data_IF_092665189294
#
_entry.id   IF_092665189294
#
_cell.length_a   1.000
_cell.length_b   1.000
_cell.length_c   1.000
_cell.angle_alpha   90.00
_cell.angle_beta   90.00
_cell.angle_gamma   90.00
#
_symmetry.space_group_name_H-M   'P 1'
#
loop_
_entity.id
_entity.type
_entity.pdbx_description
1 polymer ?
#
# COMPACT_ATOMS: atom_id res chain seq x y z
N UNK A 1 -35.41 -2.64 10.15
CA UNK A 1 -35.53 -1.77 10.74
C UNK A 1 -35.49 -0.34 9.42
N UNK A 2 -36.15 -0.43 8.54
CA UNK A 2 -36.32 0.65 7.48
C UNK A 2 -36.90 2.17 8.21
N UNK A 3 -35.87 2.84 8.15
CA UNK A 3 -36.22 4.56 8.45
C UNK A 3 -36.69 5.39 7.43
N UNK A 4 -37.74 5.44 7.80
CA UNK A 4 -38.55 6.31 6.82
C UNK A 4 -38.13 7.47 6.10
N UNK A 5 -38.07 8.11 5.69
CA UNK A 5 -37.66 9.38 4.67
C UNK A 5 -38.53 10.47 4.98
N UNK A 6 -39.80 10.12 6.05
CA UNK A 6 -40.15 11.45 6.51
C UNK A 6 -39.45 12.28 7.80
N UNK A 7 -38.79 11.74 8.36
CA UNK A 7 -37.79 12.37 9.20
C UNK A 7 -37.06 13.54 8.87
N UNK A 8 -36.12 13.93 7.67
CA UNK A 8 -35.63 14.78 7.29
C UNK A 8 -36.20 15.75 6.82
N UNK A 9 -37.48 15.61 6.17
CA UNK A 9 -38.50 16.90 6.08
C UNK A 9 -39.01 17.44 7.02
N UNK A 10 -38.93 16.56 8.46
CA UNK A 10 -39.99 17.41 9.78
C UNK A 10 -38.58 18.26 10.54
N UNK A 11 -37.59 17.89 10.26
CA UNK A 11 -36.02 18.92 10.90
C UNK A 11 -36.14 20.31 9.89
N UNK A 12 -36.13 20.09 8.47
CA UNK A 12 -35.97 21.22 7.64
C UNK A 12 -37.40 22.53 8.04
N UNK A 13 -38.67 21.91 8.20
CA UNK A 13 -39.71 22.67 8.78
C UNK A 13 -39.59 22.92 9.78
N UNK A 14 -39.24 22.59 10.82
CA UNK A 14 -38.57 23.19 12.38
C UNK A 14 -37.54 23.98 12.17
N UNK A 15 -36.67 23.69 11.47
CA UNK A 15 -35.79 25.17 11.06
C UNK A 15 -36.03 26.43 10.29
N UNK A 16 -36.95 26.09 9.56
CA UNK A 16 -37.36 27.31 8.98
C UNK A 16 -38.95 28.16 10.03
N UNK A 17 -39.09 27.18 11.11
CA UNK A 17 -40.35 28.02 11.43
C UNK A 17 -39.50 28.66 12.91
N UNK A 18 -38.32 28.18 13.42
CA UNK A 18 -37.31 28.72 14.21
C UNK A 18 -37.19 29.91 14.08
N UNK A 19 -36.42 30.09 12.75
CA UNK A 19 -35.87 31.19 11.89
C UNK A 19 -36.93 32.44 11.26
N UNK A 20 -38.36 31.67 11.08
CA UNK A 20 -39.44 33.06 11.10
C UNK A 20 -39.91 33.45 12.73
N UNK A 21 -39.45 32.56 13.53
CA UNK A 21 -39.84 33.13 15.03
C UNK A 21 -38.57 34.21 15.23
N UNK A 22 -37.36 34.02 15.57
CA UNK A 22 -35.91 34.81 15.01
C UNK A 22 -36.42 36.57 14.30
N UNK A 23 -36.86 36.07 13.26
CA UNK A 23 -36.88 37.46 12.80
C UNK A 23 -38.10 38.07 12.67
N UNK A 24 -39.15 37.85 13.47
CA UNK A 24 -40.48 37.98 13.90
C UNK A 24 -39.88 39.32 15.32
N UNK A 25 -39.10 38.30 16.18
CA UNK A 25 -38.88 39.22 17.47
C UNK A 25 -37.90 40.25 16.95
N UNK A 26 -36.88 39.93 15.83
CA UNK A 26 -36.41 40.81 15.51
C UNK A 26 -37.02 42.14 14.70
N UNK A 27 -38.09 42.13 14.00
CA UNK A 27 -38.64 43.60 13.59
C UNK A 27 -39.86 44.09 14.92
N UNK A 28 -40.27 42.99 15.59
CA UNK A 28 -40.92 43.73 16.97
C UNK A 28 -40.22 44.30 17.59
N UNK A 29 -38.85 44.36 17.44
CA UNK A 29 -37.53 44.56 17.97
C UNK A 29 -37.39 46.12 17.57
N UNK A 30 -36.97 46.00 16.30
CA UNK A 30 -36.97 46.89 15.05
C UNK A 30 -38.16 48.37 15.45
N UNK A 31 -39.49 47.75 15.84
CA UNK A 31 -41.03 48.59 15.58
C UNK A 31 -40.73 48.98 16.80
N UNK A 32 -40.14 48.76 18.07
CA UNK A 32 -40.56 49.46 19.45
C UNK A 32 -39.19 50.14 19.91
N UNK A 33 -38.39 50.66 18.49
CA UNK A 33 -36.94 51.59 18.74
C UNK A 33 -36.65 53.11 17.97
N UNK A 34 -38.15 53.17 17.99
CA UNK A 34 -37.89 54.97 17.53
C UNK A 34 -37.58 55.94 19.16
N UNK A 35 -36.97 56.83 19.07
CA UNK A 35 -36.50 57.87 20.12
C UNK A 35 -35.29 57.74 21.04
N UNK A 36 -34.18 56.96 20.65
CA UNK A 36 -32.80 58.04 21.35
C UNK A 36 -31.69 58.23 20.31
N UNK A 37 -31.26 59.05 19.97
CA UNK A 37 -30.12 59.28 18.89
C UNK A 37 -29.18 59.48 20.25
N UNK A 38 -28.09 59.49 19.61
CA UNK A 38 -26.28 59.61 19.94
C UNK A 38 -25.30 59.06 20.59
N UNK A 39 -24.36 58.28 20.14
CA UNK A 39 -23.59 58.32 20.50
C UNK A 39 -23.15 56.99 21.06
N UNK A 40 -23.37 55.18 20.24
CA UNK A 40 -22.50 54.57 20.66
C UNK A 40 -21.81 54.20 19.24
N UNK A 41 -20.66 54.91 18.76
CA UNK A 41 -19.76 53.93 17.73
C UNK A 41 -20.23 52.36 17.61
N UNK A 42 -20.45 52.73 15.96
CA UNK A 42 -21.37 51.31 14.93
C UNK A 42 -19.66 50.36 15.22
N UNK A 43 -20.18 49.56 15.35
CA UNK A 43 -18.43 48.76 16.21
C UNK A 43 -18.59 47.55 14.88
N UNK A 44 -17.97 48.02 14.08
CA UNK A 44 -17.57 47.47 12.49
C UNK A 44 -16.68 45.84 12.71
N UNK A 45 -16.27 45.55 13.97
CA UNK A 45 -15.85 44.43 14.61
C UNK A 45 -16.25 43.21 15.19
N UNK A 46 -17.49 42.88 14.94
CA UNK A 46 -18.29 41.47 15.35
C UNK A 46 -18.24 40.59 14.50
N UNK A 47 -18.66 41.05 13.07
CA UNK A 47 -18.73 39.87 12.10
C UNK A 47 -17.54 39.65 11.77
N UNK A 48 -16.53 40.45 11.30
CA UNK A 48 -14.48 39.79 11.48
C UNK A 48 -14.28 39.05 12.19
N UNK A 49 -14.86 38.83 13.53
CA UNK A 49 -13.99 38.07 14.43
C UNK A 49 -14.82 36.55 14.27
N UNK A 50 -16.42 36.37 13.70
CA UNK A 50 -16.97 35.48 13.61
C UNK A 50 -16.30 34.28 11.98
N UNK A 51 -15.82 35.31 11.13
CA UNK A 51 -15.27 34.81 10.17
C UNK A 51 -13.68 33.90 10.48
N UNK A 52 -13.14 34.29 10.99
CA UNK A 52 -12.30 33.73 11.58
C UNK A 52 -11.88 32.74 12.36
N UNK A 53 -13.04 32.09 13.21
CA UNK A 53 -13.46 31.29 13.11
C UNK A 53 -14.12 30.14 12.52
N UNK A 54 -14.31 30.66 11.84
CA UNK A 54 -14.68 30.17 9.86
C UNK A 54 -14.00 29.29 9.19
N UNK A 55 -12.80 29.45 9.70
CA UNK A 55 -11.57 28.74 8.73
C UNK A 55 -10.22 28.24 9.38
N UNK A 56 -11.02 27.16 10.06
CA UNK A 56 -10.20 26.54 11.35
C UNK A 56 -9.44 25.71 10.86
N UNK A 57 -9.58 25.10 9.76
CA UNK A 57 -8.61 24.16 8.95
C UNK A 57 -7.71 25.07 8.44
N UNK A 58 -6.36 25.19 8.90
CA UNK A 58 -5.45 25.62 8.27
C UNK A 58 -4.49 24.92 7.14
N UNK A 59 -3.71 24.97 6.14
CA UNK A 59 -3.93 24.73 4.41
C UNK A 59 -2.61 23.66 5.31
N UNK A 60 -1.69 23.74 6.78
CA UNK A 60 -0.64 23.09 7.20
C UNK A 60 -1.59 21.89 7.90
N UNK A 61 -2.57 22.07 8.40
CA UNK A 61 -3.31 20.82 9.24
C UNK A 61 -3.51 19.87 8.34
N UNK A 62 -4.87 20.60 6.86
CA UNK A 62 -5.00 19.74 5.61
C UNK A 62 -3.99 18.75 5.66
N UNK A 63 -2.66 19.07 4.91
CA UNK A 63 -1.45 18.65 4.77
C UNK A 63 -1.58 17.83 5.71
N UNK A 64 -0.83 17.89 6.43
CA UNK A 64 -0.82 17.07 7.65
C UNK A 64 -1.75 15.63 7.65
N UNK A 65 -2.96 15.76 7.95
CA UNK A 65 -3.44 15.02 8.34
C UNK A 65 -4.16 14.05 6.55
N UNK A 66 -3.95 14.66 5.50
CA UNK A 66 -3.61 14.08 4.47
C UNK A 66 -2.68 12.89 4.59
N UNK A 67 -1.24 13.94 4.67
CA UNK A 67 -0.16 13.04 4.69
C UNK A 67 0.19 11.63 5.31
N UNK A 68 -0.28 12.16 6.41
CA UNK A 68 -0.57 11.03 7.20
C UNK A 68 -1.64 9.71 6.84
N UNK A 69 -2.65 10.11 5.91
CA UNK A 69 -3.59 9.27 5.67
C UNK A 69 -2.49 8.65 4.43
N UNK A 70 -2.60 9.15 3.82
CA UNK A 70 -1.31 8.55 2.41
C UNK A 70 -0.59 7.78 2.73
N UNK A 71 0.21 8.00 4.24
CA UNK A 71 1.85 6.97 4.63
C UNK A 71 0.74 5.74 5.24
N UNK A 72 -0.47 5.66 5.76
CA UNK A 72 -0.85 4.44 6.30
C UNK A 72 -1.82 3.86 4.92
N UNK A 73 -2.09 4.53 4.26
CA UNK A 73 -2.99 4.17 3.33
C UNK A 73 -1.45 3.44 2.34
N UNK A 74 -0.83 4.02 1.88
CA UNK A 74 0.76 3.28 1.40
C UNK A 74 0.79 2.18 1.76
N UNK A 75 1.25 2.18 3.63
CA UNK A 75 1.96 1.07 4.10
C UNK A 75 1.17 -0.38 4.00
N UNK A 76 -0.28 0.23 4.08
CA UNK A 76 -1.47 -0.97 4.09
C UNK A 76 -1.33 -1.53 2.27
N UNK A 77 -1.21 -0.74 1.51
CA UNK A 77 -1.05 -1.12 0.32
C UNK A 77 0.00 -2.21 0.06
N UNK A 78 1.33 -1.91 0.53
CA UNK A 78 2.97 -2.46 0.33
C UNK A 78 2.83 -3.99 1.60
N UNK A 79 1.51 -4.00 2.54
CA UNK A 79 1.08 -5.21 3.51
C UNK A 79 0.52 -5.95 2.26
N UNK A 80 -0.91 -5.44 1.81
CA UNK A 80 -1.90 -6.42 0.70
C UNK A 80 -1.38 -7.22 -0.52
N UNK A 81 -0.79 -6.13 -0.83
CA UNK A 81 0.53 -6.38 -2.22
C UNK A 81 1.19 -7.38 -1.46
N UNK A 82 1.73 -7.28 -0.76
CA UNK A 82 2.68 -8.25 0.19
C UNK A 82 1.69 -10.01 0.63
N UNK A 83 0.87 -9.60 0.79
CA UNK A 83 -0.25 -10.83 0.97
C UNK A 83 -1.29 -11.41 0.66
N UNK A 84 -1.41 -10.23 -0.56
CA UNK A 84 -2.38 -10.83 -1.66
C UNK A 84 -1.65 -11.44 -3.07
N UNK A 85 -1.92 -12.60 -3.19
CA UNK A 85 -1.60 -13.18 -4.57
C UNK A 85 -2.58 -13.32 -5.55
N UNK A 86 -3.25 -12.58 -5.02
CA UNK A 86 -4.38 -12.28 -6.91
C UNK A 86 -3.95 -11.91 -7.76
N UNK A 87 -3.33 -11.99 -8.93
CA UNK A 87 -3.49 -11.80 -10.21
C UNK A 87 -4.04 -10.78 -10.64
N UNK A 88 -5.62 -10.73 -9.97
CA UNK A 88 -6.85 -10.20 -10.45
C UNK A 88 -6.80 -8.51 -9.34
N UNK A 89 -6.89 -7.56 -10.14
CA UNK A 89 -6.78 -6.35 -9.99
C UNK A 89 -7.37 -6.19 -7.86
N UNK A 90 -7.82 -4.86 -8.30
CA UNK A 90 -8.92 -4.30 -7.05
C UNK A 90 -9.70 -4.84 -6.89
N UNK A 91 -9.93 -6.14 -5.97
CA UNK A 91 -10.80 -6.47 -5.35
C UNK A 91 -11.88 -5.67 -4.61
N UNK A 92 -12.92 -6.24 -4.51
CA UNK A 92 -13.63 -4.91 -2.93
C UNK A 92 -13.18 -5.35 -1.66
N UNK A 93 -12.92 -6.33 -1.55
CA UNK A 93 -11.80 -6.43 0.20
C UNK A 93 -10.62 -5.58 0.11
N UNK A 94 -9.44 -5.47 -1.27
CA UNK A 94 -8.61 -4.55 -1.12
C UNK A 94 -8.83 -3.22 -0.76
N UNK A 95 -9.79 -2.86 -1.69
CA UNK A 95 -10.66 -1.39 -1.66
C UNK A 95 -11.06 -1.18 -0.22
N UNK A 96 -11.58 -2.02 0.64
CA UNK A 96 -12.21 -1.88 2.26
C UNK A 96 -11.16 -1.53 3.11
N UNK A 97 -10.22 -2.47 2.42
CA UNK A 97 -8.82 -2.42 3.56
C UNK A 97 -8.23 -1.10 3.80
N UNK A 98 -8.10 -0.78 2.50
CA UNK A 98 -7.10 0.20 2.31
C UNK A 98 -7.81 1.43 2.47
N UNK A 99 -9.18 1.91 1.74
CA UNK A 99 -10.02 2.72 2.72
C UNK A 99 -10.04 2.60 4.20
N UNK A 100 -10.10 1.92 4.93
CA UNK A 100 -10.35 1.53 6.40
C UNK A 100 -8.83 2.89 6.66
N UNK A 101 -7.77 2.10 6.08
CA UNK A 101 -6.49 2.43 5.97
C UNK A 101 -6.38 4.10 6.19
N UNK A 102 -6.93 4.70 5.17
CA UNK A 102 -6.67 5.95 4.56
C UNK A 102 -7.68 7.18 5.91
N UNK A 103 -8.87 6.55 6.04
CA UNK A 103 -10.09 6.27 7.03
C UNK A 103 -8.96 7.05 8.02
N UNK A 104 -8.51 6.02 8.78
CA UNK A 104 -7.98 5.32 10.35
C UNK A 104 -6.73 6.63 10.32
N UNK A 105 -6.20 7.14 9.10
CA UNK A 105 -5.14 7.78 8.98
C UNK A 105 -5.96 9.28 9.29
N UNK A 106 -6.46 9.71 8.19
CA UNK A 106 -7.56 11.03 8.57
C UNK A 106 -8.47 11.16 9.87
N UNK A 107 -8.62 10.11 10.44
CA UNK A 107 -9.19 10.02 12.02
C UNK A 107 -8.36 10.21 13.07
N UNK A 108 -7.07 9.65 13.03
CA UNK A 108 -5.96 10.09 13.95
C UNK A 108 -5.40 10.99 13.64
N UNK A 109 -4.98 11.64 12.86
CA UNK A 109 -4.75 13.06 12.55
C UNK A 109 -5.45 13.99 12.74
N UNK A 110 -6.32 14.13 12.76
CA UNK A 110 -8.17 15.03 12.63
C UNK A 110 -8.32 15.03 13.89
N UNK A 111 -8.01 14.36 14.88
CA UNK A 111 -8.55 14.09 16.40
C UNK A 111 -7.08 14.75 16.88
N UNK A 112 -6.15 14.93 16.49
CA UNK A 112 -4.99 16.14 17.07
C UNK A 112 -5.80 17.50 17.70
N UNK A 113 -5.30 17.64 19.34
CA UNK A 113 -5.63 19.10 19.42
C UNK A 113 -6.96 19.51 19.35
N UNK A 114 -7.91 18.45 20.29
CA UNK A 114 -9.14 18.65 20.62
C UNK A 114 -10.15 19.05 19.76
N UNK A 115 -10.16 18.49 18.03
CA UNK A 115 -10.67 18.64 17.30
C UNK A 115 -11.61 17.22 17.41
N UNK A 116 -12.93 16.82 16.73
CA UNK A 116 -13.62 15.75 16.25
C UNK A 116 -13.76 15.45 15.04
N UNK A 117 -12.91 14.58 14.37
CA UNK A 117 -13.09 13.84 13.62
C UNK A 117 -13.86 12.70 13.34
N UNK A 118 -15.14 12.58 12.62
CA UNK A 118 -15.64 11.12 12.68
C UNK A 118 -15.19 10.34 11.86
N UNK A 119 -14.98 9.07 12.30
CA UNK A 119 -14.07 8.14 11.57
C UNK A 119 -15.08 7.59 10.23
N UNK A 120 -16.76 7.83 10.69
CA UNK A 120 -17.45 7.32 9.76
C UNK A 120 -17.50 8.38 8.49
N UNK A 121 -17.09 9.14 8.34
CA UNK A 121 -17.17 10.29 6.96
C UNK A 121 -15.70 10.21 6.90
N UNK A 122 -14.88 10.01 7.69
CA UNK A 122 -13.37 9.84 6.58
C UNK A 122 -13.52 8.61 6.03
N UNK A 123 -14.04 7.53 6.30
CA UNK A 123 -14.20 6.27 5.50
C UNK A 123 -15.07 6.42 4.55
N UNK A 124 -16.47 6.88 4.52
CA UNK A 124 -17.33 7.12 3.50
C UNK A 124 -16.57 7.84 1.92
N UNK A 125 -15.96 9.02 2.42
CA UNK A 125 -15.55 9.58 1.43
C UNK A 125 -13.79 8.66 1.29
N UNK A 126 -12.90 8.00 2.16
CA UNK A 126 -11.72 7.06 1.36
C UNK A 126 -12.98 6.15 0.73
N UNK A 127 -13.97 5.70 0.87
CA UNK A 127 -14.55 4.33 0.44
C UNK A 127 -15.01 4.53 -0.89
N UNK A 128 -15.52 5.70 -1.30
CA UNK A 128 -16.26 6.46 -2.38
C UNK A 128 -15.30 6.39 -3.24
N UNK A 129 -14.01 7.25 -2.93
CA UNK A 129 -13.17 7.85 -3.94
C UNK A 129 -12.08 6.26 -4.12
N UNK A 130 -11.88 5.41 -3.24
CA UNK A 130 -11.04 4.36 -3.77
C UNK A 130 -11.82 3.37 -4.57
N UNK A 131 -13.17 3.57 -4.06
CA UNK A 131 -14.15 2.37 -4.82
C UNK A 131 -14.07 2.82 -6.35
N UNK A 132 -14.17 4.35 -7.01
CA UNK A 132 -14.17 5.06 -8.21
C UNK A 132 -12.46 4.66 -8.53
N UNK A 133 -11.51 4.90 -8.16
CA UNK A 133 -10.23 4.94 -8.48
C UNK A 133 -9.91 3.48 -8.84
N UNK A 134 -10.11 2.73 -7.98
CA UNK A 134 -10.28 1.09 -8.26
C UNK A 134 -10.56 0.59 -9.37
N UNK A 135 -10.98 0.97 -10.29
CA UNK A 135 -12.07 0.54 -11.74
C UNK A 135 -10.86 1.44 -12.78
N UNK A 136 -10.78 2.73 -12.19
CA UNK A 136 -9.87 4.14 -13.68
C UNK A 136 -8.68 3.66 -13.75
N UNK A 137 -7.62 3.33 -11.93
CA UNK A 137 -6.09 3.74 -12.26
C UNK A 137 -5.50 2.57 -11.58
N UNK A 138 -4.67 1.87 -11.94
CA UNK A 138 -3.90 1.36 -11.16
C UNK A 138 -2.62 1.97 -10.09
N UNK A 139 -2.34 3.04 -10.27
CA UNK A 139 -1.41 3.97 -9.56
C UNK A 139 -1.86 4.26 -8.79
N UNK A 140 -0.69 3.63 -7.98
CA UNK A 140 -0.79 3.26 -6.18
C UNK A 140 -0.19 4.88 -5.85
N UNK A 141 0.19 5.96 -6.45
CA UNK A 141 0.01 7.05 -6.18
C UNK A 141 -1.01 7.73 -5.89
N UNK A 142 -2.34 7.80 -7.05
CA UNK A 142 -3.44 8.00 -7.19
C UNK A 142 -4.33 7.64 -6.21
N UNK A 143 -4.24 6.21 -5.81
CA UNK A 143 -4.72 5.22 -5.09
C UNK A 143 -4.74 5.68 -3.62
N UNK A 144 -3.40 6.58 -3.44
CA UNK A 144 -3.16 6.47 -1.78
C UNK A 144 -3.71 7.65 -1.88
N UNK A 145 -3.53 9.11 -2.46
CA UNK A 145 -3.31 10.28 -2.72
C UNK A 145 -5.18 10.70 -2.59
N UNK A 146 -5.77 9.87 -3.24
CA UNK A 146 -6.88 11.11 -3.61
C UNK A 146 -8.01 10.57 -2.51
N UNK A 147 -7.88 9.20 -2.58
CA UNK A 147 -8.81 9.18 -1.34
C UNK A 147 -8.44 9.62 -0.24
N UNK A 148 -7.26 9.37 0.51
CA UNK A 148 -6.73 10.13 1.42
C UNK A 148 -7.28 11.60 1.58
N UNK A 149 -7.13 12.56 0.61
CA UNK A 149 -7.57 13.69 0.51
C UNK A 149 -9.26 13.97 0.92
N UNK A 150 -9.87 13.19 0.34
CA UNK A 150 -11.50 12.42 0.34
C UNK A 150 -11.69 12.13 1.77
N UNK A 151 -10.85 11.83 2.64
CA UNK A 151 -11.15 10.83 3.81
C UNK A 151 -11.41 12.41 4.64
N UNK A 152 -9.94 13.59 4.63
CA UNK A 152 -9.86 14.79 5.46
C UNK A 152 -10.89 15.68 4.76
N UNK A 153 -11.47 16.03 3.37
CA UNK A 153 -12.19 16.83 2.88
C UNK A 153 -14.18 16.35 3.63
N UNK A 154 -14.14 15.31 3.36
CA UNK A 154 -15.55 14.40 4.25
C UNK A 154 -15.34 15.21 5.73
N UNK A 155 -14.08 15.11 6.31
CA UNK A 155 -14.66 15.21 7.92
C UNK A 155 -14.72 16.38 8.07
N UNK A 156 -13.84 17.60 7.11
CA UNK A 156 -13.86 18.84 7.15
C UNK A 156 -15.61 19.65 6.77
N UNK A 157 -16.18 19.11 5.93
CA UNK A 157 -17.38 18.61 5.42
C UNK A 157 -17.96 18.88 6.38
N UNK A 158 -18.09 17.96 7.19
CA UNK A 158 -18.77 17.12 8.48
C UNK A 158 -18.92 18.36 9.47
N UNK A 159 -17.50 18.61 9.84
CA UNK A 159 -17.59 19.06 11.20
C UNK A 159 -17.84 20.70 11.06
N UNK A 160 -17.79 21.24 9.81
CA UNK A 160 -18.35 22.37 9.24
C UNK A 160 -19.94 22.78 9.60
N UNK A 161 -20.78 21.30 9.26
CA UNK A 161 -22.44 21.29 9.40
C UNK A 161 -22.47 20.68 10.61
N UNK A 162 -21.47 20.37 11.97
CA UNK A 162 -21.69 19.80 13.06
C UNK A 162 -22.00 20.75 14.45
N UNK A 163 -23.18 21.18 14.89
CA UNK A 163 -22.96 21.54 16.56
C UNK A 163 -22.67 20.65 17.07
N UNK A 164 -21.48 21.35 17.97
CA UNK A 164 -20.79 20.64 19.50
C UNK A 164 -21.78 19.45 19.87
N UNK A 165 -21.27 18.11 19.92
CA UNK A 165 -21.81 16.83 20.18
C UNK A 165 -20.90 16.89 21.52
N UNK A 166 -21.22 16.29 22.63
CA UNK A 166 -20.84 15.83 23.96
C UNK A 166 -19.05 15.07 23.46
N UNK A 167 -18.23 15.79 24.00
CA UNK A 167 -16.97 15.50 23.41
C UNK A 167 -16.33 14.64 24.26
N UNK A 168 -15.48 13.15 23.90
CA UNK A 168 -14.69 12.70 24.48
C UNK A 168 -13.44 13.01 23.83
N UNK A 169 -12.30 13.88 25.02
CA UNK A 169 -11.53 13.91 24.90
C UNK A 169 -10.22 12.88 23.89
N UNK A 170 -9.95 13.07 22.64
CA UNK A 170 -8.92 12.15 21.99
C UNK A 170 -7.55 12.86 22.88
N UNK A 171 -6.76 12.71 23.29
CA UNK A 171 -5.82 13.02 23.70
C UNK A 171 -4.05 12.72 22.77
N UNK A 172 -2.95 13.53 22.98
CA UNK A 172 -1.91 13.24 22.27
C UNK A 172 -1.36 11.72 22.77
N UNK A 173 -1.45 11.18 23.95
CA UNK A 173 -1.11 10.13 24.64
C UNK A 173 -2.05 9.01 23.92
N UNK A 174 -3.29 9.18 23.60
CA UNK A 174 -4.49 7.65 22.99
C UNK A 174 -3.59 7.88 21.81
N UNK A 175 -2.99 8.99 20.71
CA UNK A 175 -2.07 8.89 19.22
C UNK A 175 -0.92 7.90 19.83
N UNK A 176 -0.29 8.24 20.34
CA UNK A 176 1.37 7.40 20.87
C UNK A 176 0.76 5.97 20.99
N UNK A 177 -0.25 5.67 21.86
CA UNK A 177 -0.86 4.47 22.47
C UNK A 177 -1.05 3.62 21.21
N UNK A 178 -2.00 4.31 20.61
CA UNK A 178 -2.46 3.52 18.97
C UNK A 178 -1.77 3.28 17.88
N UNK A 179 -0.74 4.03 17.50
CA UNK A 179 0.22 4.35 16.89
C UNK A 179 1.09 2.98 17.08
N UNK A 180 1.77 2.97 18.91
CA UNK A 180 2.35 1.96 18.83
C UNK A 180 1.99 0.69 18.94
N UNK A 181 0.89 0.31 19.28
CA UNK A 181 -0.07 -0.94 19.14
C UNK A 181 -0.16 -1.30 17.56
N UNK A 182 -0.28 -0.35 16.53
CA UNK A 182 -0.19 -0.76 15.40
C UNK A 182 0.99 -1.02 14.95
N UNK A 183 1.79 -0.38 15.40
CA UNK A 183 3.67 -0.47 15.26
C UNK A 183 4.27 -1.83 15.75
N UNK A 184 3.10 -2.28 16.42
CA UNK A 184 3.90 -3.74 17.33
C UNK A 184 2.97 -4.94 16.28
N UNK A 185 2.04 -4.52 15.79
CA UNK A 185 1.46 -5.61 15.58
C UNK A 185 2.44 -5.37 13.98
N UNK A 186 2.57 -4.89 12.75
CA UNK A 186 3.42 -4.73 12.28
C UNK A 186 4.65 -5.46 12.55
N UNK A 187 5.02 -5.62 13.80
CA UNK A 187 6.90 -5.69 13.71
C UNK A 187 6.62 -7.55 13.94
N UNK A 188 5.00 -7.36 15.01
CA UNK A 188 5.08 -9.06 14.89
C UNK A 188 4.86 -9.83 13.97
N UNK A 189 4.44 -9.01 12.95
CA UNK A 189 3.97 -9.76 11.69
C UNK A 189 4.74 -9.72 10.86
N UNK A 190 5.81 -9.00 10.46
CA UNK A 190 7.14 -8.82 9.98
C UNK A 190 8.28 -10.03 10.61
N UNK A 191 8.13 -10.04 11.86
CA UNK A 191 8.75 -11.00 12.64
C UNK A 191 8.47 -12.63 12.00
N UNK A 192 7.26 -13.05 12.10
CA UNK A 192 6.48 -14.16 11.84
C UNK A 192 7.14 -14.78 10.58
N UNK A 193 6.38 -14.02 9.87
CA UNK A 193 7.10 -13.38 8.03
C UNK A 193 8.57 -13.80 7.77
N UNK A 194 9.47 -13.27 8.35
CA UNK A 194 10.08 -13.18 8.55
C UNK A 194 11.10 -14.83 8.86
N UNK A 195 10.72 -15.28 10.01
CA UNK A 195 11.07 -16.07 10.71
C UNK A 195 10.63 -17.02 9.55
N UNK A 196 9.63 -17.60 9.00
CA UNK A 196 9.35 -18.39 8.10
C UNK A 196 10.15 -18.33 6.74
N UNK A 197 10.48 -17.05 6.33
CA UNK A 197 10.98 -17.13 5.07
C UNK A 197 12.81 -17.57 5.58
N UNK A 198 13.40 -16.95 6.48
CA UNK A 198 14.33 -16.99 7.24
C UNK A 198 14.74 -18.99 7.84
N UNK A 199 13.81 -19.83 8.18
CA UNK A 199 13.83 -21.05 8.15
C UNK A 199 13.82 -21.60 7.00
N UNK A 200 13.93 -21.19 5.77
CA UNK A 200 13.61 -22.20 4.67
C UNK A 200 15.34 -22.47 4.36
N UNK A 201 15.28 -23.83 4.33
CA UNK A 201 16.55 -24.50 3.53
C UNK A 201 16.60 -24.58 1.97
N UNK A 202 17.89 -24.09 1.77
CA UNK A 202 17.97 -23.81 0.80
C UNK A 202 18.96 -25.23 0.60
N UNK A 203 19.10 -25.49 -0.90
CA UNK A 203 20.54 -26.92 -0.93
C UNK A 203 20.79 -26.42 -2.35
N UNK A 204 22.41 -25.97 -2.11
CA UNK A 204 22.98 -25.79 -3.49
C UNK A 204 23.49 -27.17 -3.82
N UNK A 205 23.31 -27.98 -5.34
CA UNK A 205 24.30 -28.85 -5.20
C UNK A 205 25.56 -28.72 -6.53
N UNK A 206 26.23 -28.94 -6.37
CA UNK A 206 27.96 -28.97 -7.13
C UNK A 206 27.37 -30.34 -8.15
N UNK A 207 27.62 -29.61 -9.53
CA UNK A 207 27.09 -30.80 -10.76
C UNK A 207 28.61 -31.28 -11.03
N UNK A 208 30.23 -31.23 -10.72
CA UNK A 208 31.38 -31.60 -10.84
C UNK A 208 31.49 -32.28 -9.70
N UNK A 209 31.41 -32.17 -8.61
CA UNK A 209 31.60 -32.98 -7.49
C UNK A 209 30.76 -33.67 -6.60
N UNK A 210 29.42 -33.78 -7.42
CA UNK A 210 28.01 -34.26 -6.58
C UNK A 210 28.16 -33.67 -4.97
N UNK A 211 28.97 -32.82 -4.20
CA UNK A 211 28.49 -32.39 -3.23
C UNK A 211 27.68 -31.93 -2.77
N UNK A 212 26.68 -31.91 -1.63
CA UNK A 212 25.62 -30.82 -1.38
C UNK A 212 25.76 -29.76 -0.69
N UNK A 213 25.65 -29.16 -0.21
CA UNK A 213 25.62 -27.72 1.02
C UNK A 213 24.71 -27.80 1.32
N UNK A 214 23.82 -27.45 2.55
CA UNK A 214 22.68 -27.22 2.91
C UNK A 214 22.60 -26.03 3.83
N UNK A 215 22.09 -25.12 3.34
CA UNK A 215 22.18 -23.97 4.77
C UNK A 215 20.57 -22.86 4.74
N UNK A 216 20.35 -22.58 5.93
CA UNK A 216 19.09 -21.31 6.22
C UNK A 216 19.22 -20.26 5.37
N UNK A 217 17.79 -20.06 4.77
CA UNK A 217 18.18 -18.57 4.12
C UNK A 217 18.45 -17.53 5.08
N UNK A 218 17.95 -17.60 6.27
CA UNK A 218 18.18 -16.79 7.30
C UNK A 218 20.26 -16.88 7.66
N UNK A 219 20.83 -17.86 7.98
CA UNK A 219 21.96 -17.57 7.88
C UNK A 219 22.62 -17.20 6.75
N UNK A 220 22.68 -17.13 5.63
CA UNK A 220 22.90 -16.83 4.35
C UNK A 220 22.86 -15.20 3.85
N UNK A 221 21.56 -15.04 4.54
CA UNK A 221 21.22 -13.64 4.36
C UNK A 221 22.30 -12.81 5.36
N UNK A 222 22.20 -13.34 6.78
CA UNK A 222 22.88 -12.54 7.76
C UNK A 222 24.17 -12.56 7.39
N UNK A 223 24.99 -13.98 6.95
CA UNK A 223 26.09 -13.52 6.02
C UNK A 223 26.65 -12.56 5.81
N UNK A 224 25.67 -12.78 4.44
CA UNK A 224 25.87 -11.42 3.43
C UNK A 224 25.81 -10.58 3.72
N UNK A 225 24.62 -9.91 4.74
CA UNK A 225 24.80 -8.34 5.34
C UNK A 225 25.98 -7.68 6.16
N UNK A 226 26.14 -9.12 7.17
CA UNK A 226 26.37 -8.48 8.21
C UNK A 226 28.01 -8.95 8.69
N UNK A 227 28.05 -10.69 8.76
CA UNK A 227 29.13 -11.11 9.03
C UNK A 227 30.20 -11.49 8.37
N UNK A 228 30.11 -12.54 7.33
CA UNK A 228 31.40 -12.98 6.13
C UNK A 228 30.47 -13.26 5.08
N UNK A 229 30.58 -12.62 4.34
CA UNK A 229 30.33 -12.26 3.04
C UNK A 229 30.62 -13.69 2.17
N UNK A 230 32.03 -13.92 2.59
CA UNK A 230 32.97 -14.92 1.89
C UNK A 230 32.49 -16.58 2.37
N UNK A 231 31.13 -16.52 2.87
CA UNK A 231 30.45 -17.79 2.82
C UNK A 231 29.52 -18.51 2.49
N UNK A 232 28.54 -16.90 2.26
CA UNK A 232 27.65 -17.25 1.33
C UNK A 232 28.02 -16.75 -0.15
N UNK A 233 29.34 -16.47 -1.08
CA UNK A 233 29.78 -16.61 -2.22
C UNK A 233 30.03 -17.76 -2.50
N UNK A 234 31.08 -18.45 -1.34
CA UNK A 234 31.30 -19.89 -1.31
C UNK A 234 30.18 -20.35 -1.47
N UNK A 235 28.96 -20.61 -1.12
CA UNK A 235 27.96 -21.25 -1.05
C UNK A 235 27.31 -21.39 -2.28
N UNK A 236 27.16 -20.33 -2.78
CA UNK A 236 26.36 -19.95 -4.57
C UNK A 236 27.54 -20.02 -5.17
N UNK A 237 28.84 -19.95 -5.49
CA UNK A 237 29.85 -20.27 -6.45
C UNK A 237 30.09 -21.42 -6.64
N UNK A 238 30.44 -21.74 -8.05
CA UNK A 238 30.36 -22.89 -9.28
C UNK A 238 28.73 -23.86 -8.74
N UNK A 239 27.84 -23.64 -8.00
CA UNK A 239 27.18 -24.38 -7.38
C UNK A 239 25.96 -23.98 -8.97
N UNK A 240 25.67 -25.39 -9.61
CA UNK A 240 24.70 -24.76 -11.12
C UNK A 240 23.33 -25.35 -10.55
N UNK A 241 22.60 -26.17 -9.65
CA UNK A 241 21.44 -26.39 -9.41
C UNK A 241 21.18 -25.89 -7.86
N UNK A 242 20.17 -25.35 -7.51
CA UNK A 242 19.78 -24.63 -6.34
C UNK A 242 18.14 -25.72 -6.23
N UNK A 243 18.22 -26.43 -4.90
CA UNK A 243 17.48 -27.17 -4.41
C UNK A 243 16.74 -26.49 -3.42
N UNK A 244 15.18 -26.87 -3.45
CA UNK A 244 14.80 -26.27 -2.11
C UNK A 244 13.60 -27.14 -1.48
N UNK A 245 14.58 -27.35 -0.05
CA UNK A 245 13.99 -28.62 0.89
C UNK A 245 12.95 -27.65 1.91
N UNK A 246 11.86 -28.56 1.44
CA UNK A 246 10.64 -28.05 2.59
C UNK A 246 10.24 -28.82 3.71
N UNK A 247 9.88 -28.47 4.89
CA UNK A 247 9.13 -29.25 5.58
C UNK A 247 7.88 -29.75 5.03
N UNK A 248 7.30 -30.76 4.84
CA UNK A 248 6.19 -31.42 4.34
C UNK A 248 4.83 -30.85 5.08
N UNK A 249 4.88 -30.29 5.91
CA UNK A 249 3.90 -29.41 6.71
C UNK A 249 3.05 -27.82 5.59
N UNK A 250 4.21 -27.90 5.29
CA UNK A 250 4.09 -26.25 4.07
C UNK A 250 3.76 -26.60 2.37
N UNK A 251 2.92 -27.70 2.14
CA UNK A 251 2.68 -27.71 1.16
C UNK A 251 1.14 -27.21 1.53
N UNK A 252 0.38 -26.07 2.09
CA UNK A 252 -0.59 -25.71 1.82
C UNK A 252 -0.55 -24.37 0.96
N UNK A 253 -1.85 -24.07 0.63
CA UNK A 253 -1.85 -23.01 -0.45
C UNK A 253 -1.59 -22.02 -0.02
N UNK A 254 -2.33 -21.85 1.34
CA UNK A 254 -2.32 -20.65 1.94
C UNK A 254 -1.13 -19.93 2.07
N UNK A 255 -0.14 -20.87 1.97
CA UNK A 255 1.73 -20.59 2.13
C UNK A 255 2.60 -20.10 1.41
N UNK A 256 1.83 -20.55 -0.23
CA UNK A 256 2.12 -20.37 -1.19
C UNK A 256 3.65 -19.14 -1.67
N UNK A 257 2.92 -17.51 -1.47
CA UNK A 257 3.79 -16.90 -1.21
C UNK A 257 4.92 -16.85 -0.51
N UNK A 258 5.00 -17.20 1.04
CA UNK A 258 5.92 -17.46 1.47
C UNK A 258 6.91 -17.55 0.73
N UNK A 259 7.28 -18.76 -0.14
CA UNK A 259 8.08 -19.38 -0.73
C UNK A 259 8.21 -19.17 -1.92
N UNK A 260 7.58 -17.91 -2.70
CA UNK A 260 7.91 -17.24 -3.77
C UNK A 260 8.86 -15.88 -3.45
N UNK A 261 8.60 -15.71 -2.06
CA UNK A 261 9.41 -14.50 -1.62
C UNK A 261 10.87 -15.22 -0.96
N UNK A 262 11.03 -16.57 -0.46
CA UNK A 262 12.13 -17.15 0.04
C UNK A 262 13.13 -17.56 -1.01
N UNK A 263 12.19 -18.26 -2.50
CA UNK A 263 12.97 -18.29 -3.59
C UNK A 263 13.50 -17.01 -4.13
N UNK A 264 12.82 -16.00 -4.32
CA UNK A 264 13.20 -14.32 -4.50
C UNK A 264 14.60 -13.80 -4.05
N UNK A 265 14.38 -13.87 -2.75
CA UNK A 265 15.22 -13.50 -1.85
C UNK A 265 17.16 -14.67 -2.16
N UNK A 266 16.62 -16.17 -2.07
CA UNK A 266 17.91 -16.87 -3.09
C UNK A 266 18.24 -16.46 -3.94
N UNK A 267 17.19 -16.40 -4.74
CA UNK A 267 17.53 -15.54 -6.33
C UNK A 267 18.59 -14.71 -6.36
N UNK A 268 18.24 -13.20 -5.30
CA UNK A 268 18.53 -12.45 -5.38
C UNK A 268 20.26 -12.45 -4.86
N UNK A 269 20.45 -13.57 -3.98
CA UNK A 269 21.54 -13.37 -3.15
C UNK A 269 22.48 -14.49 -3.80
N UNK A 270 21.93 -15.55 -4.43
CA UNK A 270 22.54 -16.18 -5.68
C UNK A 270 23.14 -15.15 -7.13
N UNK A 271 22.13 -14.82 -8.03
CA UNK A 271 22.44 -13.66 -8.74
C UNK A 271 23.59 -12.71 -8.41
N UNK A 272 23.64 -11.97 -6.95
CA UNK A 272 24.52 -11.16 -6.83
C UNK A 272 25.54 -11.22 -6.39
N UNK A 273 25.87 -12.32 -6.03
CA UNK A 273 27.27 -13.12 -5.42
C UNK A 273 27.79 -13.46 -6.81
N UNK A 274 26.98 -14.18 -7.99
CA UNK A 274 27.82 -14.56 -9.57
C UNK A 274 28.22 -13.56 -10.20
N UNK A 275 26.92 -12.13 -10.41
CA UNK A 275 26.92 -10.66 -10.63
C UNK A 275 28.12 -9.90 -10.78
N UNK A 276 28.59 -10.49 -9.60
CA UNK A 276 29.94 -9.52 -8.93
C UNK A 276 31.32 -10.25 -9.58
N UNK A 277 31.20 -11.80 -9.68
CA UNK A 277 32.30 -12.18 -9.89
C UNK A 277 32.67 -12.57 -11.86
N UNK A 278 31.32 -12.10 -12.63
CA UNK A 278 31.43 -12.23 -13.64
C UNK A 278 31.09 -10.58 -14.28
N UNK A 279 32.19 -9.63 -14.13
CA UNK A 279 31.96 -8.47 -15.02
C UNK A 279 32.04 -8.49 -16.11
N UNK A 280 32.61 -9.78 -16.77
CA UNK A 280 33.06 -9.46 -17.95
C UNK A 280 31.85 -9.76 -19.16
N UNK A 281 30.36 -9.65 -18.89
CA UNK A 281 29.59 -9.68 -19.31
C UNK A 281 28.73 -8.62 -19.48
N UNK A 282 28.41 -7.89 -20.76
CA UNK A 282 27.68 -6.70 -21.06
C UNK A 282 26.49 -6.50 -21.18
N UNK A 283 25.78 -6.15 -20.52
CA UNK A 283 24.29 -5.89 -20.99
C UNK A 283 23.27 -6.72 -19.89
N UNK A 284 24.30 -7.22 -18.97
CA UNK A 284 23.10 -8.44 -17.62
C UNK A 284 22.50 -7.56 -17.04
N UNK A 285 21.12 -7.81 -16.18
CA UNK A 285 20.03 -6.89 -15.66
C UNK A 285 20.47 -6.72 -14.54
N UNK A 286 20.16 -5.80 -13.39
CA UNK A 286 20.59 -5.84 -12.46
C UNK A 286 19.91 -6.97 -11.28
N UNK A 287 20.44 -7.67 -10.27
CA UNK A 287 19.96 -8.50 -9.15
C UNK A 287 18.09 -8.40 -9.15
N UNK A 288 18.11 -7.18 -8.93
CA UNK A 288 16.46 -7.19 -8.54
C UNK A 288 16.05 -7.12 -9.49
N UNK A 289 15.96 -6.61 -10.98
CA UNK A 289 15.45 -7.05 -12.10
C UNK A 289 15.05 -8.57 -12.44
N UNK A 290 16.05 -9.12 -12.49
CA UNK A 290 16.28 -10.60 -12.91
C UNK A 290 15.51 -11.12 -12.35
N UNK A 291 15.62 -11.21 -11.12
CA UNK A 291 15.04 -11.45 -9.75
C UNK A 291 12.84 -11.25 -9.74
N UNK A 292 12.65 -10.05 -10.31
CA UNK A 292 11.37 -9.61 -10.81
C UNK A 292 11.35 -10.20 -11.77
N UNK A 293 11.33 -10.97 -12.71
CA UNK A 293 11.64 -11.30 -14.13
C UNK A 293 11.28 -12.62 -14.20
N UNK A 294 12.06 -13.18 -13.11
CA UNK A 294 12.15 -14.62 -12.64
C UNK A 294 11.00 -14.76 -12.13
N UNK A 295 10.50 -14.21 -11.05
CA UNK A 295 9.04 -14.70 -10.15
C UNK A 295 7.76 -14.08 -10.68
N UNK A 296 8.07 -13.23 -11.44
CA UNK A 296 6.70 -12.68 -12.45
C UNK A 296 6.61 -14.21 -13.36
N UNK A 297 7.63 -14.51 -14.27
CA UNK A 297 7.34 -15.52 -15.06
C UNK A 297 6.82 -17.15 -14.08
N UNK A 298 7.27 -17.39 -13.08
CA UNK A 298 6.92 -18.40 -12.34
C UNK A 298 5.44 -18.29 -11.63
N UNK A 299 5.08 -16.77 -11.56
CA UNK A 299 3.70 -16.67 -10.92
C UNK A 299 2.78 -16.54 -12.44
N UNK A 300 3.01 -15.87 -13.59
CA UNK A 300 2.49 -15.77 -14.83
C UNK A 300 2.13 -16.94 -15.44
N UNK A 301 2.87 -18.37 -15.42
CA UNK A 301 3.37 -19.26 -16.32
C UNK A 301 2.38 -20.74 -15.28
N UNK A 302 2.22 -20.11 -14.31
CA UNK A 302 1.64 -21.20 -13.32
C UNK A 302 2.64 -22.35 -12.84
N UNK A 303 3.53 -21.77 -13.26
CA UNK A 303 5.07 -22.67 -12.28
C UNK A 303 5.42 -22.80 -11.05
N UNK A 304 5.51 -23.79 -9.68
CA UNK A 304 5.66 -23.88 -9.04
C UNK A 304 7.16 -22.75 -8.60
N UNK A 305 6.89 -22.16 -7.36
CA UNK A 305 7.82 -21.04 -6.51
C UNK A 305 9.47 -22.07 -6.42
N UNK A 306 9.61 -23.45 -6.86
CA UNK A 306 10.32 -23.63 -6.46
C UNK A 306 11.58 -25.05 -7.97
N UNK A 307 10.40 -24.39 -9.52
CA UNK A 307 11.03 -25.16 -10.49
C UNK A 307 12.37 -24.47 -10.73
N UNK A 308 13.32 -25.28 -11.10
CA UNK A 308 14.31 -24.85 -11.57
C UNK A 308 14.50 -24.42 -12.41
N UNK A 309 16.30 -23.22 -12.72
CA UNK A 309 16.10 -22.61 -14.34
C UNK A 309 16.09 -23.56 -15.80
N UNK A 310 16.43 -25.01 -15.46
CA UNK A 310 15.99 -25.54 -16.74
C UNK A 310 13.83 -25.78 -17.27
N UNK A 311 13.88 -26.28 -15.81
CA UNK A 311 12.19 -26.00 -16.38
C UNK A 311 11.34 -24.57 -16.45
N UNK A 312 11.50 -23.52 -16.02
CA UNK A 312 11.45 -22.38 -16.60
C UNK A 312 11.62 -21.91 -18.25
N UNK A 313 13.41 -22.51 -18.51
CA UNK A 313 13.70 -22.27 -19.93
C UNK A 313 12.64 -23.05 -20.65
N UNK A 314 12.49 -24.13 -20.51
CA UNK A 314 11.91 -24.84 -21.37
C UNK A 314 10.69 -24.53 -21.74
N UNK A 315 9.64 -24.02 -20.67
CA UNK A 315 8.64 -23.28 -21.02
C UNK A 315 8.56 -21.73 -21.42
N UNK A 316 9.98 -21.57 -21.24
CA UNK A 316 10.10 -20.07 -22.34
C UNK A 316 10.45 -20.42 -23.84
N UNK A 317 10.96 -21.69 -23.65
CA UNK A 317 10.87 -22.29 -25.23
C UNK A 317 9.75 -22.71 -25.72
N UNK A 318 8.49 -23.29 -25.64
CA UNK A 318 7.03 -23.34 -25.64
C UNK A 318 6.21 -21.95 -25.61
N UNK A 319 6.60 -21.17 -25.10
CA UNK A 319 5.95 -19.73 -24.93
C UNK A 319 6.60 -19.32 -26.23
N UNK A 320 7.88 -18.50 -26.70
CA UNK A 320 8.23 -18.16 -27.72
C UNK A 320 7.74 -19.24 -29.22
N UNK A 321 7.87 -20.50 -28.97
CA UNK A 321 7.33 -21.11 -30.09
C UNK A 321 5.52 -20.99 -31.20
N UNK A 322 4.95 -20.68 -29.69
CA UNK A 322 3.73 -20.63 -29.75
C UNK A 322 3.14 -19.04 -30.64
N UNK A 323 4.49 -17.98 -30.95
CA UNK A 323 4.39 -17.17 -31.50
C UNK A 323 4.46 -16.93 -32.37
N UNK A 324 3.72 -15.93 -33.16
CA UNK A 324 3.72 -15.18 -34.74
C UNK A 324 5.56 -15.21 -35.23
N UNK A 325 6.04 -15.51 -36.44
CA UNK A 325 7.48 -15.44 -36.44
C UNK A 325 7.57 -13.77 -36.69
N UNK A 326 6.82 -13.14 -37.22
CA UNK A 326 6.99 -11.51 -37.66
C UNK A 326 6.74 -10.58 -35.90
N UNK A 327 6.09 -10.85 -34.98
CA UNK A 327 6.42 -10.40 -33.70
C UNK A 327 8.01 -11.33 -32.67
N UNK A 328 8.41 -12.15 -33.07
CA UNK A 328 9.67 -12.87 -32.74
C UNK A 328 11.16 -11.93 -33.73
N UNK A 329 11.10 -11.57 -34.81
CA UNK A 329 12.06 -10.60 -35.25
C UNK A 329 12.20 -8.98 -34.76
N UNK A 330 10.94 -8.38 -34.55
CA UNK A 330 10.48 -7.27 -34.33
C UNK A 330 10.13 -6.69 -32.63
N UNK A 331 11.12 -8.04 -31.31
CA UNK A 331 10.98 -7.63 -30.64
C UNK A 331 11.16 -6.06 -30.21
N UNK A 332 10.93 -4.91 -29.68
CA UNK A 332 11.34 -3.72 -29.41
C UNK A 332 12.35 -4.29 -28.42
N UNK A 333 13.90 -3.52 -28.67
CA UNK A 333 14.67 -4.15 -27.96
C UNK A 333 14.99 -2.60 -26.90
N UNK A 334 14.05 -1.82 -27.13
CA UNK A 334 14.62 -0.07 -26.20
C UNK A 334 13.11 0.08 -25.80
N UNK A 335 11.99 0.11 -26.32
CA UNK A 335 10.72 0.65 -25.62
C UNK A 335 9.85 -0.11 -24.41
N UNK A 336 10.36 0.19 -23.10
CA UNK A 336 9.83 -0.18 -21.93
C UNK A 336 8.19 -0.29 -22.06
N UNK A 337 7.83 -0.20 -23.06
CA UNK A 337 6.17 -0.46 -23.13
C UNK A 337 5.52 -1.89 -22.71
N UNK A 338 6.61 -3.07 -22.76
CA UNK A 338 6.41 -4.28 -22.98
C UNK A 338 6.77 -5.04 -21.89
N UNK A 339 7.16 -4.55 -20.93
CA UNK A 339 7.85 -5.21 -19.77
C UNK A 339 7.31 -6.01 -19.24
N UNK A 340 5.75 -6.75 -19.17
CA UNK A 340 4.73 -7.70 -18.95
C UNK A 340 4.75 -8.62 -19.76
N UNK A 341 5.40 -8.21 -20.70
CA UNK A 341 4.81 -9.46 -22.11
C UNK A 341 5.21 -10.75 -21.58
N UNK A 342 5.03 -12.25 -21.28
CA UNK A 342 5.79 -13.47 -21.46
C UNK A 342 7.19 -13.34 -22.23
N UNK A 343 7.23 -13.59 -23.06
CA UNK A 343 8.61 -13.54 -24.14
C UNK A 343 9.44 -12.36 -23.88
N UNK A 344 9.13 -10.83 -23.30
CA UNK A 344 9.80 -10.57 -22.85
C UNK A 344 10.46 -10.43 -21.74
N UNK A 345 9.59 -11.11 -20.39
CA UNK A 345 10.38 -11.41 -19.32
C UNK A 345 10.92 -13.10 -19.58
N UNK A 346 10.89 -13.69 -20.68
CA UNK A 346 11.58 -15.07 -20.90
C UNK A 346 13.19 -14.55 -22.00
N UNK A 347 12.87 -13.54 -22.35
CA UNK A 347 13.94 -13.56 -22.67
C UNK A 347 15.17 -12.46 -21.98
N UNK A 348 15.01 -11.43 -20.85
CA UNK A 348 15.47 -11.18 -20.06
C UNK A 348 16.02 -12.20 -19.11
N UNK A 349 15.00 -13.05 -18.58
CA UNK A 349 15.39 -14.39 -17.66
C UNK A 349 16.57 -14.99 -18.48
N UNK A 350 16.39 -15.81 -19.47
CA UNK A 350 17.69 -16.30 -20.22
C UNK A 350 18.89 -15.35 -20.92
N UNK A 351 18.65 -14.13 -20.43
CA UNK A 351 19.95 -13.28 -20.76
C UNK A 351 20.70 -12.86 -19.24
N UNK A 352 20.13 -12.86 -17.73
CA UNK A 352 20.40 -12.79 -16.92
C UNK A 352 20.92 -14.71 -16.71
N UNK A 353 20.49 -15.88 -17.17
CA UNK A 353 21.10 -17.02 -16.82
C UNK A 353 22.72 -17.01 -17.15
N UNK A 354 22.99 -15.72 -18.26
CA UNK A 354 24.00 -16.12 -18.69
C UNK A 354 25.82 -16.01 -17.21
N UNK A 355 24.89 -15.44 -16.32
CA UNK A 355 25.17 -15.12 -15.07
C UNK A 355 26.38 -16.32 -14.23
N UNK A 356 25.74 -17.18 -14.48
CA UNK A 356 25.88 -18.93 -13.75
C UNK A 356 26.54 -19.38 -14.91
N UNK A 357 27.25 -18.97 -16.21
CA UNK A 357 27.72 -19.89 -17.42
C UNK A 357 28.54 -19.50 -17.60
#
# INVERSE_FOLDING_TARGET
>A
MVVSPYDASFRIILVNLEFQKENEELDKLKANGTEAEQKTEVAPIRVAHNLNDLTDVSASQFTFEALYSVYLCFLTWCTLEFLSNDEDGFTLWKTLVLSLACASGAYAAGNVQNRSASFVFAFQGAFMLMFILSYITSNVLFICIMPSCAAVIFVHIVNFYRKPLNRKNFTLSNFIFWTSVFNLLLATLFIGISRQVFDLRVTARDKASKSSSTASLGTLTTNYLFFNREQTETFFKDFKDIHYNLPSSYKKENTKWIHYLGVALTDYLRYDVNYHHNPKIKDLPSPLKWVSWRLWLLVNVFLSPHSNDKAISEKCVEINKQMPTALRINLPLKDDANVFSPTFACHRFTVGLKVFH
#
